data_IF_293463164356
#
_entry.id   IF_293463164356
#
_cell.length_a   1.000
_cell.length_b   1.000
_cell.length_c   1.000
_cell.angle_alpha   90.00
_cell.angle_beta   90.00
_cell.angle_gamma   90.00
#
_symmetry.space_group_name_H-M   'P 1'
#
loop_
_entity.id
_entity.type
_entity.pdbx_description
1 polymer ?
#
# COMPACT_ATOMS: atom_id res chain seq x y z
N UNK A 1 -0.93 -18.04 0.35
CA UNK A 1 -1.07 -16.86 -0.06
C UNK A 1 -0.74 -15.72 1.07
N UNK A 2 0.16 -14.85 0.68
CA UNK A 2 0.32 -14.06 1.49
C UNK A 2 -0.21 -12.38 0.80
N UNK A 3 -1.02 -11.99 1.57
CA UNK A 3 -1.28 -11.19 1.21
C UNK A 3 -1.90 -9.75 2.96
N UNK A 4 -1.22 -8.76 2.02
CA UNK A 4 -1.03 -7.63 3.07
C UNK A 4 -1.98 -6.86 3.71
N UNK A 5 -3.12 -7.20 2.91
CA UNK A 5 -4.73 -6.79 3.16
C UNK A 5 -5.96 -6.83 2.26
N UNK A 6 -6.95 -6.76 2.45
CA UNK A 6 -7.92 -6.86 1.47
C UNK A 6 -9.36 -5.71 1.90
N UNK A 7 -9.77 -4.92 0.82
CA UNK A 7 -11.04 -4.74 0.81
C UNK A 7 -12.12 -5.95 -0.11
N UNK A 8 -13.28 -5.18 0.01
CA UNK A 8 -14.63 -6.11 -0.09
C UNK A 8 -15.83 -5.16 0.34
N UNK A 9 -16.70 -5.90 0.22
CA UNK A 9 -18.07 -4.96 0.53
C UNK A 9 -19.22 -6.22 1.14
N UNK A 10 -20.10 -6.03 1.97
CA UNK A 10 -21.43 -6.73 2.98
C UNK A 10 -22.46 -6.27 2.59
N UNK A 11 -23.72 -6.99 2.44
CA UNK A 11 -24.53 -6.40 2.80
C UNK A 11 -24.79 -5.45 3.85
N UNK A 12 -25.43 -4.37 4.03
CA UNK A 12 -25.66 -3.69 5.20
C UNK A 12 -27.38 -3.53 5.46
N UNK A 13 -27.34 -2.82 6.38
CA UNK A 13 -29.21 -2.69 6.39
C UNK A 13 -29.65 -2.15 5.44
N UNK A 14 -31.08 -2.42 5.46
CA UNK A 14 -32.11 -2.01 4.79
C UNK A 14 -33.20 -0.57 5.09
N UNK A 15 -32.77 0.15 4.10
CA UNK A 15 -33.08 1.17 4.28
C UNK A 15 -34.71 1.51 3.33
N UNK A 16 -35.70 2.10 4.24
CA UNK A 16 -36.75 2.40 2.88
C UNK A 16 -37.31 0.88 2.07
N UNK A 17 -36.92 -0.04 2.75
CA UNK A 17 -36.94 -1.03 1.38
C UNK A 17 -36.03 -1.16 0.41
N UNK A 18 -34.88 -0.50 0.38
CA UNK A 18 -33.29 -0.16 -0.39
C UNK A 18 -32.69 -1.15 0.17
N UNK A 19 -31.51 -2.88 -0.32
CA UNK A 19 -30.80 -3.03 0.33
C UNK A 19 -29.45 -2.20 -0.04
N UNK A 20 -29.28 -2.16 1.12
CA UNK A 20 -27.39 -1.32 0.89
C UNK A 20 -26.52 -2.01 1.20
N UNK A 21 -25.01 -1.55 0.39
CA UNK A 21 -23.91 -2.63 0.89
C UNK A 21 -22.93 -1.35 1.45
N UNK A 22 -22.21 -2.02 1.98
CA UNK A 22 -20.63 -1.03 2.72
C UNK A 22 -19.73 -1.80 2.60
N UNK A 23 -18.50 -0.63 2.33
CA UNK A 23 -17.34 -1.56 1.89
C UNK A 23 -16.79 -1.66 3.05
N UNK A 24 -15.46 -2.67 3.52
CA UNK A 24 -14.45 -2.68 4.46
C UNK A 24 -13.11 -3.03 4.30
N UNK A 25 -12.16 -2.63 4.73
CA UNK A 25 -10.78 -3.12 4.58
C UNK A 25 -10.45 -3.82 5.67
N UNK A 26 -9.65 -4.65 5.59
CA UNK A 26 -9.00 -5.77 6.47
C UNK A 26 -7.15 -5.04 6.12
N UNK A 27 -6.71 -4.81 7.06
CA UNK A 27 -5.16 -4.66 7.06
C UNK A 27 -4.47 -5.74 8.06
N UNK A 28 -3.78 -6.41 7.32
CA UNK A 28 -2.71 -7.08 8.52
C UNK A 28 -1.66 -6.76 9.06
N UNK A 29 -1.34 -7.39 9.83
CA UNK A 29 0.66 -6.35 10.54
C UNK A 29 1.54 -7.10 9.50
N UNK A 30 2.14 -5.70 8.81
CA UNK A 30 3.06 -6.02 8.04
C UNK A 30 4.30 -6.61 8.74
N UNK A 31 4.82 -6.76 9.87
CA UNK A 31 6.02 -6.80 10.88
C UNK A 31 6.11 -8.50 10.62
N UNK A 32 4.47 -9.23 10.82
CA UNK A 32 4.97 -10.70 10.70
C UNK A 32 4.00 -11.68 9.61
N UNK A 33 2.64 -10.44 9.02
CA UNK A 33 2.46 -11.28 7.77
C UNK A 33 3.65 -10.54 6.61
N UNK A 34 4.63 -11.70 6.17
CA UNK A 34 5.08 -11.36 5.19
C UNK A 34 6.09 -9.94 4.85
N UNK A 35 7.12 -9.87 5.48
CA UNK A 35 7.62 -8.74 6.13
C UNK A 35 8.41 -8.25 4.31
N UNK A 36 8.82 -9.17 3.65
CA UNK A 36 9.55 -8.49 2.56
C UNK A 36 8.83 -8.11 1.56
N UNK A 37 7.47 -8.70 1.90
CA UNK A 37 6.44 -7.74 0.31
C UNK A 37 5.23 -6.91 1.13
N UNK A 38 5.08 -6.92 2.57
CA UNK A 38 4.18 -6.17 3.14
C UNK A 38 4.63 -4.75 3.77
N UNK A 39 5.79 -5.02 4.11
CA UNK A 39 7.05 -3.67 4.86
C UNK A 39 7.86 -3.03 3.77
N UNK A 40 7.81 -3.60 2.66
CA UNK A 40 8.27 -3.24 1.18
C UNK A 40 7.63 -1.24 1.48
N UNK A 41 8.85 -0.69 1.63
CA UNK A 41 10.63 -0.06 1.16
C UNK A 41 10.67 -0.46 2.38
N UNK A 42 10.11 -0.29 3.72
CA UNK A 42 10.88 -0.70 5.13
C UNK A 42 11.56 -1.64 5.78
N UNK A 43 11.28 -2.17 4.72
CA UNK A 43 12.10 -4.31 5.07
C UNK A 43 12.74 -4.34 3.31
N UNK A 44 13.85 -5.33 3.83
CA UNK A 44 14.53 -5.70 2.73
C UNK A 44 12.85 -6.61 2.01
N UNK A 45 13.24 -6.17 0.68
CA UNK A 45 12.40 -7.30 -0.73
C UNK A 45 12.52 -9.01 -0.57
N UNK A 46 11.54 -9.59 -0.79
CA UNK A 46 11.44 -11.36 -0.59
C UNK A 46 12.45 -11.38 -1.96
N UNK A 47 12.31 -10.86 -3.60
CA UNK A 47 13.27 -10.71 -4.17
C UNK A 47 13.96 -9.60 -4.90
N UNK A 48 15.15 -9.82 -6.00
CA UNK A 48 15.42 -8.69 -6.47
C UNK A 48 16.27 -7.97 -5.84
N UNK A 49 17.18 -7.32 -6.20
CA UNK A 49 18.33 -6.72 -5.42
C UNK A 49 18.25 -6.23 -4.31
N UNK A 50 18.68 -6.55 -3.38
CA UNK A 50 18.80 -5.93 -1.90
C UNK A 50 19.44 -4.88 -1.24
N UNK A 51 18.54 -4.47 -1.90
CA UNK A 51 19.38 -2.69 -1.91
C UNK A 51 18.65 -2.23 -0.43
N UNK A 52 19.33 -1.65 0.86
CA UNK A 52 19.34 -0.95 2.09
C UNK A 52 17.56 -0.51 2.21
N UNK A 53 16.75 -0.97 3.35
CA UNK A 53 15.42 -0.39 3.51
C UNK A 53 15.78 0.64 3.73
N UNK A 54 14.93 1.33 3.37
CA UNK A 54 14.25 3.02 3.75
C UNK A 54 14.06 2.80 5.55
N UNK A 55 14.03 4.28 5.88
CA UNK A 55 14.20 4.09 7.43
C UNK A 55 12.68 4.08 8.11
N UNK A 56 11.98 3.83 8.74
CA UNK A 56 10.68 4.27 9.25
C UNK A 56 10.07 5.45 9.45
N UNK A 57 9.48 5.86 9.09
CA UNK A 57 9.17 7.69 10.05
C UNK A 57 9.00 7.41 11.70
N UNK A 58 8.06 6.43 11.88
CA UNK A 58 7.82 6.35 13.45
C UNK A 58 9.08 5.49 14.11
N UNK A 59 10.04 5.35 13.07
CA UNK A 59 10.85 3.71 13.96
C UNK A 59 10.61 2.59 14.20
N UNK A 60 9.20 2.43 13.20
CA UNK A 60 8.28 1.62 13.68
C UNK A 60 7.83 1.10 12.01
N UNK A 61 8.49 -0.48 11.99
CA UNK A 61 8.51 -1.31 10.49
C UNK A 61 6.83 -1.30 10.53
N UNK A 62 6.46 -2.24 11.59
CA UNK A 62 5.36 -2.76 11.23
C UNK A 62 4.13 -2.10 10.85
N UNK A 63 3.75 -0.62 12.06
CA UNK A 63 3.54 0.14 11.96
C UNK A 63 3.07 1.47 10.49
N UNK A 64 4.49 1.79 9.97
CA UNK A 64 3.98 2.32 8.74
C UNK A 64 3.69 2.13 8.15
N UNK A 65 4.39 0.91 8.00
CA UNK A 65 4.02 -0.14 6.63
C UNK A 65 2.19 -0.96 6.76
N UNK A 66 1.97 -0.59 7.97
CA UNK A 66 0.35 -0.88 8.26
C UNK A 66 -0.43 0.43 7.54
N UNK A 67 0.56 1.68 7.94
CA UNK A 67 -0.40 2.71 7.27
C UNK A 67 -0.68 2.95 5.68
N UNK A 68 0.98 2.57 5.27
CA UNK A 68 0.79 2.37 4.05
C UNK A 68 -0.12 1.44 3.06
N UNK A 69 -0.17 0.25 4.00
CA UNK A 69 -1.41 -0.83 3.19
C UNK A 69 -2.44 -0.32 2.93
N UNK A 70 -2.96 0.20 4.42
CA UNK A 70 -4.25 1.21 4.81
C UNK A 70 -4.71 2.45 3.79
N UNK A 71 -3.79 2.83 3.45
CA UNK A 71 -3.80 3.82 2.45
C UNK A 71 -4.31 3.23 0.88
N UNK A 72 -3.11 2.91 0.91
CA UNK A 72 -3.55 1.79 -0.76
C UNK A 72 -4.76 0.93 -0.59
N UNK A 73 -5.12 0.45 0.26
CA UNK A 73 -6.64 -0.09 0.38
C UNK A 73 -7.64 0.93 0.25
N UNK A 74 -7.57 2.00 1.28
CA UNK A 74 -8.39 2.83 1.01
C UNK A 74 -8.66 3.62 -0.29
N UNK A 75 -7.56 4.15 -0.70
CA UNK A 75 -7.74 4.57 -2.36
C UNK A 75 -8.46 3.57 -3.37
N UNK A 76 -7.78 2.35 -2.99
CA UNK A 76 -8.82 1.21 -3.73
C UNK A 76 -10.07 1.30 -3.83
N UNK A 77 -10.65 0.79 -2.07
CA UNK A 77 -11.87 1.18 -1.67
C UNK A 77 -12.87 2.17 -1.96
N UNK A 78 -12.48 3.19 -2.37
CA UNK A 78 -12.88 4.63 -2.77
C UNK A 78 -13.35 4.75 -4.47
N UNK A 79 -12.16 3.70 -5.08
CA UNK A 79 -12.36 3.81 -6.38
C UNK A 79 -12.80 2.96 -7.46
N UNK A 80 -12.78 1.54 -6.12
CA UNK A 80 -13.46 0.09 -6.67
C UNK A 80 -14.18 -0.98 -5.57
N UNK A 81 -15.22 0.15 -5.01
CA UNK A 81 -15.82 -0.72 -3.68
C UNK A 81 -16.27 -1.88 -4.02
N UNK A 82 -17.01 -2.11 -4.77
CA UNK A 82 -18.18 -3.27 -5.07
C UNK A 82 -17.56 -3.99 -6.21
N UNK A 83 -16.87 -3.53 -6.96
CA UNK A 83 -15.62 -4.88 -7.89
C UNK A 83 -16.39 -4.43 -9.15
N UNK A 84 -16.86 -2.99 -8.97
CA UNK A 84 -16.83 -2.64 -10.64
C UNK A 84 -17.02 -1.30 -10.91
N UNK A 85 -16.02 -0.46 -10.02
CA UNK A 85 -15.42 0.50 -10.17
C UNK A 85 -14.37 1.05 -11.10
N UNK A 86 -13.55 1.56 -10.74
CA UNK A 86 -11.94 1.63 -11.38
C UNK A 86 -11.23 0.96 -10.97
N UNK A 87 -10.76 -0.19 -12.16
CA UNK A 87 -9.77 -0.84 -12.12
C UNK A 87 -9.45 -1.22 -13.25
N UNK A 88 -8.16 -1.84 -13.50
CA UNK A 88 -7.33 -2.30 -14.68
C UNK A 88 -7.69 -4.05 -15.01
N UNK A 89 -7.67 -4.41 -16.07
CA UNK A 89 -7.68 -6.09 -16.21
C UNK A 89 -8.86 -6.71 -16.23
N UNK A 90 -8.97 -7.96 -16.10
CA UNK A 90 -10.14 -8.71 -15.50
C UNK A 90 -10.65 -8.33 -14.16
N UNK A 91 -11.96 -8.64 -13.59
CA UNK A 91 -12.66 -8.77 -12.43
C UNK A 91 -11.90 -9.64 -11.25
N UNK A 92 -11.66 -10.56 -10.99
CA UNK A 92 -10.94 -11.18 -10.61
C UNK A 92 -9.87 -11.08 -10.72
N UNK A 93 -8.98 -10.74 -11.21
CA UNK A 93 -7.58 -9.80 -11.15
C UNK A 93 -7.39 -8.38 -11.14
N UNK A 94 -7.97 -7.06 -9.95
CA UNK A 94 -7.65 -6.09 -10.57
C UNK A 94 -6.71 -5.66 -10.36
N UNK A 95 -5.89 -4.86 -11.32
CA UNK A 95 -4.75 -3.72 -11.01
C UNK A 95 -5.76 -2.46 -10.28
N UNK A 96 -5.59 -1.91 -9.09
CA UNK A 96 -6.61 -0.97 -8.64
C UNK A 96 -5.71 0.17 -8.48
N UNK A 97 -5.86 1.25 -8.00
CA UNK A 97 -5.14 3.12 -7.84
C UNK A 97 -3.73 2.60 -7.52
N UNK A 98 -3.89 2.03 -6.14
CA UNK A 98 -2.35 2.01 -5.61
C UNK A 98 -1.92 0.84 -5.62
N UNK A 99 -2.30 -0.05 -6.13
CA UNK A 99 -1.32 -1.61 -6.40
C UNK A 99 -0.69 -1.34 -7.67
N UNK A 100 -0.89 -0.21 -8.56
CA UNK A 100 -0.23 -0.14 -10.28
C UNK A 100 1.39 0.10 -10.02
N UNK A 101 1.60 0.66 -8.76
CA UNK A 101 3.19 1.57 -8.70
C UNK A 101 3.77 0.86 -6.98
N UNK A 102 3.28 -0.15 -6.46
CA UNK A 102 3.79 -0.10 -4.97
C UNK A 102 5.77 0.39 -5.15
N UNK A 103 5.73 0.95 -4.08
CA UNK A 103 7.36 0.88 -3.87
C UNK A 103 8.14 2.15 -5.52
N UNK A 104 7.30 2.84 -5.99
CA UNK A 104 7.77 3.26 -6.79
C UNK A 104 7.73 4.81 -6.16
N UNK A 105 8.75 5.61 -5.54
CA UNK A 105 8.54 6.68 -4.88
C UNK A 105 9.93 7.97 -5.52
N UNK A 106 10.67 7.69 -6.14
CA UNK A 106 11.89 8.40 -6.80
C UNK A 106 12.07 8.21 -8.82
N UNK A 107 12.94 8.90 -8.88
CA UNK A 107 13.03 8.47 -10.53
C UNK A 107 14.26 6.99 -10.42
N UNK A 108 13.98 6.73 -11.88
CA UNK A 108 14.71 5.31 -12.05
C UNK A 108 14.44 4.23 -10.98
N UNK A 109 13.52 4.45 -10.20
CA UNK A 109 12.52 3.18 -9.82
C UNK A 109 12.26 2.02 -10.47
N UNK A 110 12.61 0.73 -9.43
CA UNK A 110 12.08 -0.68 -9.96
C UNK A 110 12.07 -2.00 -8.99
N UNK A 111 11.57 -2.91 -9.68
CA UNK A 111 11.29 -3.69 -8.58
C UNK A 111 12.56 -3.77 -7.14
N UNK A 112 12.07 -3.89 -5.93
CA UNK A 112 13.65 -3.81 -5.23
C UNK A 112 13.86 -2.47 -4.95
N UNK A 113 13.92 -1.28 -5.75
CA UNK A 113 14.64 -0.16 -5.58
C UNK A 113 13.30 0.80 -5.81
N UNK A 114 13.52 1.70 -4.79
CA UNK A 114 12.47 3.03 -4.39
C UNK A 114 12.84 3.79 -5.21
N UNK A 115 13.79 3.96 -6.19
CA UNK A 115 13.98 5.25 -6.84
C UNK A 115 15.05 6.23 -6.46
N UNK A 116 15.68 7.26 -6.88
CA UNK A 116 16.38 8.40 -6.42
C UNK A 116 15.62 9.03 -5.68
N UNK A 117 16.26 8.96 -4.34
CA UNK A 117 15.05 9.73 -3.27
C UNK A 117 16.50 11.08 -2.78
N UNK A 118 15.51 11.70 -2.37
CA UNK A 118 16.17 12.73 -1.66
C UNK A 118 16.63 12.60 -0.15
N UNK A 119 18.05 12.59 -0.02
CA UNK A 119 18.68 11.93 1.63
C UNK A 119 18.68 13.36 2.65
N UNK A 120 18.41 13.31 3.60
CA UNK A 120 18.97 14.51 4.46
C UNK A 120 20.15 13.88 4.76
N UNK A 121 21.15 14.72 4.67
CA UNK A 121 22.44 14.20 5.07
C UNK A 121 22.50 14.16 6.51
N UNK A 122 21.97 14.81 7.87
CA UNK A 122 21.77 15.16 9.00
C UNK A 122 21.14 14.00 9.72
N UNK A 123 19.92 13.47 8.87
CA UNK A 123 19.34 12.09 9.60
C UNK A 123 19.66 10.75 8.81
N UNK A 124 19.66 10.95 7.64
CA UNK A 124 19.75 10.18 6.32
C UNK A 124 18.50 9.79 6.34
N UNK A 125 17.52 9.79 6.66
CA UNK A 125 16.04 10.36 6.38
C UNK A 125 16.13 10.56 4.83
N UNK A 126 14.89 9.52 4.09
CA UNK A 126 14.77 9.79 2.85
C UNK A 126 13.56 10.04 2.05
N UNK A 127 13.41 11.18 1.15
CA UNK A 127 11.94 11.32 1.08
C UNK A 127 11.94 11.69 -0.56
N UNK A 128 11.03 11.43 -0.71
CA UNK A 128 10.33 11.95 -2.35
C UNK A 128 10.10 12.91 -3.09
N UNK A 129 9.87 13.93 -2.09
CA UNK A 129 9.58 15.69 -2.58
C UNK A 129 9.68 16.58 -1.17
N UNK A 130 10.42 17.63 -1.49
CA UNK A 130 10.61 18.62 -1.01
C UNK A 130 8.92 19.24 -0.58
N UNK A 131 8.31 19.38 1.07
CA UNK A 131 7.03 20.33 1.33
C UNK A 131 7.66 21.52 1.15
N UNK A 132 6.53 22.13 0.31
CA UNK A 132 6.28 23.65 0.72
C UNK A 132 5.31 24.23 1.77
N UNK A 133 5.99 24.94 2.77
CA UNK A 133 5.31 25.61 4.07
C UNK A 133 4.82 26.88 3.50
#
# INVERSE_FOLDING_TARGET
MSKCGTHGSLPGASVQGKSNKFAYIWVGNSETQCPGQCAWPLHQPIYGPQSPPLVAPNNDVGLDCMVINLASLLASTTTNPFGNGFFQGPKDAPLEVASACPGVYGKRAYPSYAGDLLVDPATGASCNANGAN
#
